data_IF_704804998363
#
_entry.id   IF_704804998363
#
_cell.length_a   1.000
_cell.length_b   1.000
_cell.length_c   1.000
_cell.angle_alpha   90.00
_cell.angle_beta   90.00
_cell.angle_gamma   90.00
#
_symmetry.space_group_name_H-M   'P 1'
#
loop_
_entity.id
_entity.type
_entity.pdbx_description
1 polymer ?
#
# COMPACT_ATOMS: atom_id res chain seq x y z
N UNK A 1 -6.47 -22.85 8.00
CA UNK A 1 -6.27 -21.44 8.75
C UNK A 1 -5.23 -20.41 8.12
N UNK A 2 -5.58 -18.96 8.39
CA UNK A 2 -5.45 -18.42 7.73
C UNK A 2 -4.04 -17.77 7.99
N UNK A 3 -3.21 -17.79 7.38
CA UNK A 3 -2.09 -17.18 7.73
C UNK A 3 -1.79 -15.86 8.63
N UNK A 4 -2.49 -15.24 8.28
CA UNK A 4 -2.41 -13.56 9.21
C UNK A 4 -2.88 -13.82 10.73
N UNK A 5 -4.26 -14.97 10.74
CA UNK A 5 -5.00 -15.67 11.80
C UNK A 5 -3.59 -16.07 12.84
N UNK A 6 -2.79 -16.96 12.41
CA UNK A 6 -2.11 -18.19 13.29
C UNK A 6 -0.43 -17.09 12.48
N UNK A 7 -0.40 -15.81 12.37
CA UNK A 7 0.79 -14.94 12.64
C UNK A 7 0.55 -14.47 13.62
N UNK A 8 -0.33 -14.07 14.23
CA UNK A 8 -1.20 -12.83 15.40
C UNK A 8 -1.27 -14.11 16.85
N UNK A 9 -1.57 -15.01 16.39
CA UNK A 9 -1.43 -16.36 17.89
C UNK A 9 -0.25 -16.21 18.01
N UNK A 10 1.18 -15.98 17.78
CA UNK A 10 2.61 -15.83 18.06
C UNK A 10 2.66 -14.80 19.49
N UNK A 11 1.60 -13.74 19.21
CA UNK A 11 2.31 -12.45 19.76
C UNK A 11 1.07 -12.47 21.66
N UNK A 12 1.71 -11.90 22.37
CA UNK A 12 1.16 -11.30 23.50
C UNK A 12 -0.12 -10.77 23.18
N UNK A 13 -1.11 -10.70 24.00
CA UNK A 13 -2.63 -9.88 23.93
C UNK A 13 -2.14 -8.45 22.94
N UNK A 14 -1.10 -7.73 24.56
CA UNK A 14 -0.97 -6.37 24.05
C UNK A 14 -0.19 -6.30 22.58
N UNK A 15 0.50 -6.96 21.89
CA UNK A 15 1.19 -6.93 20.67
C UNK A 15 -0.15 -7.04 19.35
N UNK A 16 -0.74 -8.47 20.04
CA UNK A 16 -1.89 -8.65 18.54
C UNK A 16 -3.00 -7.76 18.72
N UNK A 17 -3.43 -6.74 20.11
CA UNK A 17 -3.98 -5.88 19.98
C UNK A 17 -3.62 -4.36 18.98
N UNK A 18 -2.14 -4.41 19.18
CA UNK A 18 -1.74 -3.46 18.36
C UNK A 18 -1.53 -3.30 17.10
N UNK A 19 -1.36 -4.72 16.72
CA UNK A 19 -1.25 -5.32 15.16
C UNK A 19 -2.21 -5.14 14.70
N UNK A 20 -3.67 -5.77 14.99
CA UNK A 20 -4.77 -5.70 14.79
C UNK A 20 -5.64 -4.10 14.76
N UNK A 21 -5.16 -3.16 15.50
CA UNK A 21 -5.51 -1.88 15.16
C UNK A 21 -4.54 -1.11 13.91
N UNK A 22 -3.14 -1.41 14.04
CA UNK A 22 -2.85 -1.13 12.36
C UNK A 22 -3.37 -2.05 11.04
N UNK A 23 -3.53 -3.50 11.26
CA UNK A 23 -4.39 -4.07 10.10
C UNK A 23 -6.04 -2.98 9.41
N UNK A 24 -6.41 -2.76 10.78
CA UNK A 24 -8.07 -2.29 10.90
C UNK A 24 -7.52 -0.56 10.05
N UNK A 25 -6.45 -0.09 10.46
CA UNK A 25 -6.23 1.31 9.80
C UNK A 25 -6.31 0.80 8.20
N UNK A 26 -4.77 0.12 8.30
CA UNK A 26 -4.89 -0.13 6.64
C UNK A 26 -6.25 -0.50 5.72
N UNK A 27 -7.37 -1.22 6.45
CA UNK A 27 -8.26 -1.88 4.97
C UNK A 27 -9.03 -0.45 4.90
N UNK A 28 -9.10 -0.04 6.33
CA UNK A 28 -10.27 1.12 6.11
C UNK A 28 -9.59 2.15 4.80
N UNK A 29 -8.08 2.50 4.74
CA UNK A 29 -7.86 3.57 4.10
C UNK A 29 -7.73 2.88 2.27
N UNK A 30 -7.40 1.37 2.40
CA UNK A 30 -7.11 0.91 1.18
C UNK A 30 -7.98 -0.11 1.14
N UNK A 31 -9.10 -0.52 0.86
CA UNK A 31 -9.89 -1.61 0.54
C UNK A 31 -9.07 -2.62 -0.03
N UNK A 32 -8.49 -1.98 -1.62
CA UNK A 32 -8.15 -2.54 -2.66
C UNK A 32 -7.13 -3.72 -2.08
N UNK A 33 -6.48 -3.31 -0.59
CA UNK A 33 -4.58 -3.77 -0.74
C UNK A 33 -4.97 -5.52 -0.19
N UNK A 34 -4.26 -5.97 -0.97
CA UNK A 34 -4.40 -7.75 -0.57
C UNK A 34 -3.29 -7.90 0.69
N UNK A 35 -3.97 -8.82 1.68
CA UNK A 35 -3.17 -8.86 3.00
C UNK A 35 -2.70 -10.11 2.55
N UNK A 36 -1.61 -10.44 3.24
CA UNK A 36 -0.81 -11.51 3.19
C UNK A 36 0.57 -11.64 3.80
N UNK A 37 0.86 -13.20 4.45
CA UNK A 37 2.04 -13.07 5.62
C UNK A 37 3.22 -13.08 3.92
N UNK A 38 4.28 -12.11 4.76
CA UNK A 38 5.75 -12.48 3.53
C UNK A 38 6.90 -11.52 4.42
N UNK A 39 7.91 -11.95 3.82
CA UNK A 39 9.27 -12.12 5.17
C UNK A 39 8.89 -12.35 6.77
N UNK A 40 7.74 -12.93 7.20
CA UNK A 40 7.90 -13.09 8.52
C UNK A 40 7.09 -11.77 9.10
N UNK A 41 6.31 -10.94 8.19
CA UNK A 41 5.29 -10.16 8.77
C UNK A 41 4.02 -9.91 7.70
N UNK A 42 2.83 -9.17 8.71
CA UNK A 42 2.24 -9.18 7.73
C UNK A 42 2.18 -8.16 6.95
N UNK A 43 2.23 -8.37 5.45
CA UNK A 43 2.51 -7.43 4.22
C UNK A 43 0.69 -6.81 3.29
N UNK A 44 0.92 -5.74 2.98
CA UNK A 44 -0.17 -5.15 2.45
C UNK A 44 0.14 -5.21 0.91
N UNK A 45 -0.41 -5.57 -0.13
CA UNK A 45 -0.35 -5.01 -1.88
C UNK A 45 -0.68 -4.31 -1.98
N UNK A 46 -0.84 -3.22 -3.28
CA UNK A 46 -2.04 -2.46 -3.94
C UNK A 46 -1.27 -2.59 -5.51
N UNK A 47 -2.16 -3.46 -5.77
CA UNK A 47 -2.25 -3.43 -7.43
C UNK A 47 -0.99 -4.89 -7.84
N UNK A 48 -0.68 -5.49 -6.88
CA UNK A 48 0.75 -6.43 -6.85
C UNK A 48 2.01 -5.61 -6.32
N UNK A 49 1.90 -4.37 -5.90
CA UNK A 49 3.21 -3.52 -5.41
C UNK A 49 2.82 -3.46 -4.02
N UNK A 50 4.50 -3.49 -3.43
CA UNK A 50 4.34 -3.40 -1.87
C UNK A 50 3.91 -2.18 -1.08
N UNK A 51 2.83 -1.84 -0.41
CA UNK A 51 1.96 -0.91 0.22
C UNK A 51 2.95 -0.81 1.20
N UNK A 52 2.73 -1.48 2.59
CA UNK A 52 3.22 -1.22 3.97
C UNK A 52 3.08 -2.74 4.63
N UNK A 53 4.24 -2.56 5.47
CA UNK A 53 4.24 -4.26 6.04
C UNK A 53 4.13 -4.01 7.70
N UNK A 54 3.83 -4.85 8.52
CA UNK A 54 3.50 -5.00 10.00
C UNK A 54 4.31 -5.91 10.93
N UNK A 55 5.13 -5.29 11.58
CA UNK A 55 5.89 -6.44 12.35
C UNK A 55 5.60 -6.39 13.84
N UNK A 56 4.92 -7.55 14.39
CA UNK A 56 5.12 -7.71 16.36
C UNK A 56 6.42 -7.80 16.46
N UNK A 57 7.05 -7.34 18.02
CA UNK A 57 8.11 -7.83 18.69
C UNK A 57 7.54 -7.12 19.84
N UNK A 58 8.81 -8.47 20.82
CA UNK A 58 8.62 -8.20 22.28
C UNK A 58 8.61 -6.74 22.97
N UNK A 59 8.96 -6.09 21.88
CA UNK A 59 9.13 -4.34 22.62
C UNK A 59 8.77 -3.28 22.14
N UNK A 60 7.83 -3.79 20.76
CA UNK A 60 7.98 -2.40 19.94
C UNK A 60 6.56 -2.96 18.76
N UNK A 61 5.92 -2.78 17.95
CA UNK A 61 5.58 -2.17 16.95
C UNK A 61 6.14 -1.96 15.97
N UNK A 62 6.42 -2.64 14.70
CA UNK A 62 7.37 -2.40 13.55
C UNK A 62 6.73 -1.72 12.09
N UNK A 63 6.66 -0.66 11.86
CA UNK A 63 6.03 -0.24 10.38
C UNK A 63 6.82 0.04 9.57
N UNK A 64 6.64 -0.70 8.21
CA UNK A 64 7.41 -0.41 7.22
C UNK A 64 6.75 -0.49 5.85
N UNK A 65 7.00 1.15 5.86
CA UNK A 65 6.65 1.69 4.72
C UNK A 65 7.58 2.37 3.52
N UNK A 66 8.26 1.44 3.36
CA UNK A 66 9.18 2.04 2.15
C UNK A 66 9.87 3.21 2.07
N UNK A 67 11.45 3.51 1.38
CA UNK A 67 12.04 4.72 1.62
C UNK A 67 11.23 5.93 1.80
N UNK A 68 9.99 6.25 0.61
CA UNK A 68 9.53 7.31 0.24
C UNK A 68 8.66 7.05 1.33
N UNK A 69 8.20 6.43 1.89
CA UNK A 69 6.80 7.28 2.97
C UNK A 69 7.54 7.53 4.14
N UNK A 70 8.64 7.12 4.24
CA UNK A 70 9.66 7.64 5.29
C UNK A 70 10.48 9.26 5.23
N UNK A 71 10.72 9.27 3.89
CA UNK A 71 11.29 10.74 4.15
C UNK A 71 10.22 11.91 4.05
N UNK A 72 8.93 12.15 3.33
CA UNK A 72 8.33 12.43 3.77
C UNK A 72 7.46 12.69 5.24
N UNK A 73 7.65 12.17 6.37
CA UNK A 73 7.45 11.76 7.62
C UNK A 73 8.40 11.91 8.74
N UNK A 74 10.08 12.34 8.11
CA UNK A 74 11.04 12.33 8.80
C UNK A 74 11.42 12.86 10.15
N UNK A 75 10.51 14.33 10.18
CA UNK A 75 10.62 14.92 11.28
C UNK A 75 9.68 14.26 12.50
N UNK A 76 8.45 13.86 12.14
CA UNK A 76 7.27 13.04 13.23
C UNK A 76 8.32 12.06 13.85
N UNK A 77 9.04 10.99 12.89
CA UNK A 77 9.50 10.14 12.95
C UNK A 77 10.83 10.23 13.90
N UNK A 78 11.45 11.43 14.12
CA UNK A 78 12.63 11.78 14.90
C UNK A 78 12.43 10.63 16.23
N UNK A 79 11.30 11.27 16.75
CA UNK A 79 11.06 10.64 17.85
C UNK A 79 10.95 9.21 17.89
N UNK A 80 11.07 8.10 17.26
CA UNK A 80 11.15 6.88 16.85
C UNK A 80 12.16 6.53 16.51
N UNK A 81 12.58 4.95 16.58
CA UNK A 81 13.87 4.63 16.39
C UNK A 81 13.45 3.62 14.95
N UNK A 82 14.39 4.22 13.94
CA UNK A 82 14.40 4.36 12.36
C UNK A 82 15.28 3.48 11.81
N UNK A 83 14.69 3.17 10.50
CA UNK A 83 16.00 2.76 9.53
C UNK A 83 15.57 2.61 8.33
N UNK A 84 15.97 2.51 7.38
CA UNK A 84 16.13 2.61 5.40
C UNK A 84 14.77 2.92 5.30
N UNK A 85 13.78 2.52 5.93
CA UNK A 85 12.36 2.35 5.61
C UNK A 85 11.18 1.65 6.66
N UNK A 86 11.41 2.06 7.71
CA UNK A 86 10.65 1.24 8.94
C UNK A 86 10.75 2.23 10.25
N UNK A 87 10.10 2.02 11.23
CA UNK A 87 9.99 2.72 12.26
C UNK A 87 9.54 1.83 13.46
N UNK A 88 9.69 1.89 14.65
CA UNK A 88 9.31 1.34 15.49
C UNK A 88 9.19 2.32 16.75
N UNK A 89 7.75 1.69 16.94
CA UNK A 89 6.51 2.25 17.83
C UNK A 89 7.01 1.59 19.25
N UNK A 90 7.46 1.91 20.66
CA UNK A 90 7.69 1.01 21.85
C UNK A 90 6.49 0.80 22.39
N UNK A 91 6.21 -0.79 22.56
CA UNK A 91 5.08 -0.83 23.74
C UNK A 91 4.86 0.37 25.07
N UNK A 92 5.81 0.85 25.57
CA UNK A 92 5.20 1.69 26.32
C UNK A 92 4.76 2.84 26.28
N UNK A 93 4.38 3.31 25.03
CA UNK A 93 4.21 4.55 24.71
C UNK A 93 2.31 4.44 23.96
N UNK A 94 1.43 4.99 23.66
CA UNK A 94 0.31 4.79 22.68
C UNK A 94 0.70 5.19 21.13
N UNK A 95 -0.32 4.25 20.16
CA UNK A 95 0.54 4.78 19.53
C UNK A 95 0.03 6.08 18.72
N UNK A 96 0.85 6.44 17.90
CA UNK A 96 0.75 7.31 17.16
C UNK A 96 -0.14 7.80 15.99
N UNK A 97 -1.93 7.07 15.96
CA UNK A 97 -2.71 6.73 15.08
C UNK A 97 -2.76 7.62 14.34
N UNK A 98 -2.58 9.21 14.41
CA UNK A 98 -2.59 10.08 13.46
C UNK A 98 -1.59 10.10 12.60
N UNK A 99 -0.64 10.04 12.85
CA UNK A 99 0.57 9.69 12.17
C UNK A 99 0.70 8.46 11.27
N UNK A 100 0.23 7.28 11.48
CA UNK A 100 0.60 6.31 11.44
C UNK A 100 -0.97 6.13 9.73
N UNK A 101 -2.05 6.69 10.11
CA UNK A 101 -3.38 7.16 9.19
C UNK A 101 -2.63 8.04 8.22
N UNK A 102 -1.87 8.89 8.89
CA UNK A 102 -1.19 9.80 7.36
C UNK A 102 -0.68 9.41 6.75
N UNK A 103 0.95 8.44 6.89
CA UNK A 103 1.92 7.62 6.23
C UNK A 103 1.00 6.53 5.56
N UNK A 104 0.19 5.54 6.02
CA UNK A 104 -0.81 4.89 5.25
C UNK A 104 -1.78 5.88 3.91
N UNK A 105 -2.09 7.06 4.11
CA UNK A 105 -3.06 7.41 3.15
C UNK A 105 -1.85 7.93 2.09
N UNK A 106 -0.46 8.43 2.15
CA UNK A 106 0.54 8.93 1.55
C UNK A 106 1.12 7.73 1.01
N UNK A 107 1.17 6.54 1.28
CA UNK A 107 1.54 5.28 0.63
C UNK A 107 0.36 4.88 -0.43
N UNK A 108 -0.76 4.78 0.38
CA UNK A 108 -1.60 4.51 -1.02
C UNK A 108 -1.67 5.45 -2.20
N UNK A 109 -1.49 7.11 -2.01
CA UNK A 109 -1.55 7.56 -2.94
C UNK A 109 -0.55 7.51 -3.85
N UNK A 110 1.24 7.23 -3.72
CA UNK A 110 2.26 7.06 -4.26
C UNK A 110 2.01 5.69 -5.18
N UNK A 111 1.41 4.87 -4.45
CA UNK A 111 1.59 3.63 -4.96
C UNK A 111 0.53 3.46 -5.95
N UNK A 112 -0.69 4.45 -5.80
CA UNK A 112 -1.77 4.33 -7.24
C UNK A 112 -1.41 5.47 -8.05
N UNK A 113 -0.15 6.15 -7.84
CA UNK A 113 0.12 7.07 -9.08
C UNK A 113 1.19 6.91 -9.83
N UNK A 114 1.84 5.47 -9.42
CA UNK A 114 2.61 4.43 -10.30
C UNK A 114 1.74 3.47 -11.36
N UNK A 115 2.20 3.40 -12.53
CA UNK A 115 1.55 2.79 -13.40
C UNK A 115 1.86 1.39 -13.32
N UNK A 116 0.42 0.07 -12.98
CA UNK A 116 0.68 -0.98 -12.47
C UNK A 116 1.10 -1.75 -13.63
N UNK A 117 1.71 -3.03 -13.09
CA UNK A 117 2.04 -4.23 -14.25
C UNK A 117 0.55 -4.63 -15.45
N UNK A 118 0.57 -4.04 -15.99
CA UNK A 118 -0.66 -4.11 -16.61
C UNK A 118 -0.63 -4.89 -17.53
N UNK A 119 0.79 -5.64 -18.06
CA UNK A 119 1.59 -6.26 -19.21
C UNK A 119 2.19 -5.19 -20.61
N UNK A 120 3.13 -5.83 -21.11
CA UNK A 120 3.15 -5.21 -22.28
C UNK A 120 3.15 -4.23 -23.44
N UNK A 121 1.70 -4.93 -24.10
CA UNK A 121 1.09 -4.59 -25.18
C UNK A 121 0.48 -3.03 -24.32
N UNK A 122 -0.19 -3.16 -23.43
CA UNK A 122 -1.02 -2.06 -22.55
C UNK A 122 -0.30 -1.20 -22.29
N UNK A 123 0.78 -1.62 -21.66
CA UNK A 123 1.70 -0.32 -21.14
C UNK A 123 2.60 0.07 -22.47
N UNK A 124 2.75 0.02 -23.31
CA UNK A 124 3.27 0.27 -24.34
C UNK A 124 2.34 1.14 -25.02
N UNK A 125 0.80 0.76 -25.44
CA UNK A 125 -0.24 1.64 -25.47
C UNK A 125 -0.42 2.93 -24.67
N UNK A 126 -0.13 2.56 -23.19
CA UNK A 126 -0.52 3.80 -22.75
C UNK A 126 0.65 4.90 -23.34
N UNK A 127 2.30 4.51 -23.27
CA UNK A 127 3.25 5.27 -23.56
C UNK A 127 3.13 5.67 -25.02
N UNK A 128 2.44 5.40 -26.21
CA UNK A 128 2.42 5.59 -27.29
C UNK A 128 1.54 7.21 -26.65
N UNK A 129 0.49 7.33 -26.57
CA UNK A 129 -0.49 8.55 -26.02
C UNK A 129 0.28 9.56 -24.57
N UNK A 130 1.29 9.14 -24.42
CA UNK A 130 2.26 9.97 -23.43
C UNK A 130 1.70 9.43 -21.93
N UNK A 131 1.09 8.41 -21.17
CA UNK A 131 0.80 8.01 -20.53
C UNK A 131 2.01 6.96 -19.49
N UNK A 132 2.39 7.77 -18.78
CA UNK A 132 3.70 6.95 -18.26
C UNK A 132 3.76 6.42 -16.39
N UNK A 133 2.67 7.53 -16.42
CA UNK A 133 1.91 6.98 -14.52
C UNK A 133 0.47 7.06 -14.64
N UNK A 134 0.12 6.44 -13.64
CA UNK A 134 -1.62 6.32 -13.10
C UNK A 134 -2.48 7.47 -13.78
N UNK A 135 -2.00 8.45 -12.36
CA UNK A 135 -2.22 9.49 -12.29
C UNK A 135 -3.00 10.89 -14.14
N UNK A 136 -2.33 10.08 -14.65
CA UNK A 136 -2.56 10.31 -15.91
C UNK A 136 -3.94 10.39 -16.55
N UNK A 137 -4.23 9.14 -16.06
CA UNK A 137 -5.34 8.08 -16.21
C UNK A 137 -6.74 8.76 -15.91
N UNK A 138 -6.43 9.73 -15.01
CA UNK A 138 -7.79 10.31 -15.01
C UNK A 138 -8.41 11.04 -15.92
N UNK A 139 -7.65 11.62 -16.92
CA UNK A 139 -7.82 11.86 -17.90
C UNK A 139 -8.84 11.21 -18.92
N UNK A 140 -8.56 10.14 -18.94
CA UNK A 140 -8.80 9.09 -19.57
C UNK A 140 -10.72 8.00 -19.65
N UNK A 141 -11.24 8.11 -20.19
CA UNK A 141 -12.61 6.84 -20.01
C UNK A 141 -12.08 5.30 -20.61
N UNK A 142 -12.65 4.39 -19.56
CA UNK A 142 -12.67 3.22 -19.87
C UNK A 142 -12.82 3.09 -21.89
N UNK A 143 -13.83 3.25 -21.96
CA UNK A 143 -13.92 3.36 -23.36
C UNK A 143 -13.02 3.91 -24.40
N UNK A 144 -12.23 5.00 -24.02
CA UNK A 144 -11.28 5.77 -24.93
C UNK A 144 -10.08 4.48 -24.85
N UNK A 145 -9.62 4.40 -23.27
CA UNK A 145 -8.73 3.64 -23.25
C UNK A 145 -8.91 2.28 -24.00
N UNK A 146 -9.85 1.34 -23.87
CA UNK A 146 -10.06 0.09 -25.02
C UNK A 146 -10.08 0.03 -26.22
N UNK A 147 -10.01 1.41 -26.96
CA UNK A 147 -9.95 1.44 -28.47
C UNK A 147 -8.62 1.31 -28.70
N UNK A 148 -7.64 2.07 -28.09
CA UNK A 148 -6.16 1.98 -27.79
C UNK A 148 -5.85 0.58 -28.35
N UNK A 149 -5.10 0.19 -29.41
CA UNK A 149 -4.38 -1.22 -29.48
C UNK A 149 -3.78 -1.89 -28.45
N UNK A 150 -4.06 -2.84 -27.94
CA UNK A 150 -3.07 -3.19 -26.93
C UNK A 150 -3.36 -3.34 -25.39
N UNK A 151 -4.84 -2.37 -25.22
CA UNK A 151 -5.32 -2.04 -24.35
C UNK A 151 -6.67 -3.36 -23.97
N UNK A 152 -6.71 -4.33 -23.28
CA UNK A 152 -8.02 -5.45 -23.02
C UNK A 152 -8.56 -4.79 -22.11
N UNK A 153 -9.41 -5.57 -21.76
CA UNK A 153 -10.37 -6.34 -20.58
C UNK A 153 -9.34 -6.14 -19.01
N UNK A 154 -8.56 -6.74 -19.75
CA UNK A 154 -7.33 -7.33 -18.15
C UNK A 154 -6.47 -5.73 -17.77
N UNK A 155 -6.18 -5.83 -18.89
CA UNK A 155 -5.18 -4.39 -18.35
C UNK A 155 -6.58 -3.23 -17.70
N UNK A 156 -7.60 -2.97 -18.25
CA UNK A 156 -8.30 -2.26 -17.16
C UNK A 156 -9.14 -2.57 -16.08
N UNK A 157 -8.94 -3.58 -15.77
CA UNK A 157 -9.23 -4.50 -14.35
C UNK A 157 -7.46 -4.02 -13.70
N UNK A 158 -6.89 -4.66 -14.15
CA UNK A 158 -5.76 -4.57 -13.45
C UNK A 158 -5.20 -2.83 -13.14
N UNK A 159 -5.49 -2.05 -13.70
CA UNK A 159 -5.67 -0.68 -13.60
C UNK A 159 -6.54 -0.04 -12.16
N UNK A 160 -7.80 -0.85 -11.98
CA UNK A 160 -8.74 -0.50 -10.86
C UNK A 160 -8.49 -1.25 -9.66
N UNK A 161 -7.87 -2.71 -10.01
CA UNK A 161 -7.03 -2.59 -8.46
C UNK A 161 -6.03 -2.17 -7.89
N UNK A 162 -5.27 -1.76 -9.24
CA UNK A 162 -4.42 -0.73 -8.01
C UNK A 162 -5.11 0.72 -7.46
N UNK A 163 -5.97 0.48 -8.26
CA UNK A 163 -6.92 2.22 -7.23
C UNK A 163 -6.68 3.09 -8.60
N UNK A 164 -6.40 2.90 -9.50
CA UNK A 164 -6.25 3.91 -10.36
C UNK A 164 -8.04 4.80 -10.83
N UNK A 165 -7.86 6.00 -11.05
CA UNK A 165 -8.63 6.60 -11.34
C UNK A 165 -9.12 7.04 -12.38
N UNK A 166 -9.60 6.21 -13.11
CA UNK A 166 -10.76 6.80 -14.67
C UNK A 166 -11.64 8.01 -14.01
N UNK A 167 -11.66 8.69 -15.96
CA UNK A 167 -12.85 9.55 -15.79
C UNK A 167 -14.06 8.80 -16.15
N UNK A 168 -15.36 9.27 -15.88
CA UNK A 168 -16.51 8.69 -16.01
C UNK A 168 -16.80 8.90 -17.25
N UNK A 169 -17.60 7.82 -18.25
CA UNK A 169 -17.95 8.00 -19.11
C UNK A 169 -19.21 9.52 -19.54
#
# INVERSE_FOLDING_TARGET
>A
MDEVVAYLDRFPAEVRARLEALRAMVRERCPLAVESVSYGLIGYKLGGRPLIYLGGFKNHIGLYATPVGHEAFAAEFAAYKQGKGSVQFPLSEPLPTDLIARVIAHRVEAVSEELPAIGRPATGALAEIGVTRAGQLADYSEKELLALHGVGQKAIRLLREAGVRLRDD
#
